data_IF_863842855900
#
_entry.id   IF_863842855900
#
_cell.length_a   1.000
_cell.length_b   1.000
_cell.length_c   1.000
_cell.angle_alpha   90.00
_cell.angle_beta   90.00
_cell.angle_gamma   90.00
#
_symmetry.space_group_name_H-M   'P 1'
#
loop_
_entity.id
_entity.type
_entity.pdbx_description
1 polymer ?
#
# COMPACT_ATOMS: atom_id res chain seq x y z
N UNK A 1 23.47 30.41 -7.53
CA UNK A 1 24.74 29.47 -7.55
C UNK A 1 24.38 27.91 -8.05
N UNK A 2 23.60 27.63 -9.31
CA UNK A 2 23.09 26.73 -9.48
C UNK A 2 22.97 26.05 -10.74
N UNK A 3 23.63 26.78 -12.09
CA UNK A 3 23.70 26.76 -13.12
C UNK A 3 24.26 25.68 -13.48
N UNK A 4 24.89 24.19 -12.38
CA UNK A 4 25.92 23.97 -12.82
C UNK A 4 26.48 22.11 -12.73
N UNK A 5 24.78 21.30 -12.57
CA UNK A 5 24.34 19.93 -12.69
C UNK A 5 23.25 19.84 -13.73
N UNK A 6 23.77 20.20 -14.97
CA UNK A 6 23.47 19.50 -16.40
C UNK A 6 24.29 18.56 -17.46
N UNK A 7 24.94 17.91 -17.02
CA UNK A 7 25.55 16.83 -17.85
C UNK A 7 25.58 15.48 -17.92
N UNK A 8 24.47 15.03 -17.69
CA UNK A 8 24.51 13.37 -18.22
C UNK A 8 25.30 12.83 -19.02
N UNK A 9 26.26 12.25 -19.01
CA UNK A 9 26.73 12.02 -20.04
C UNK A 9 26.12 10.32 -20.62
N UNK A 10 25.66 10.69 -22.33
CA UNK A 10 25.26 10.01 -22.96
C UNK A 10 26.39 8.77 -22.82
N UNK A 11 25.88 7.58 -22.36
CA UNK A 11 26.98 6.40 -22.64
C UNK A 11 26.15 5.31 -23.59
N UNK A 12 26.42 5.34 -24.72
CA UNK A 12 26.08 4.36 -25.90
C UNK A 12 26.39 2.90 -25.14
N UNK A 13 25.69 2.32 -24.57
CA UNK A 13 25.94 1.04 -24.22
C UNK A 13 25.44 0.44 -26.10
N UNK A 14 26.79 -0.45 -26.48
CA UNK A 14 26.68 -1.10 -27.43
C UNK A 14 26.73 -2.46 -26.73
N UNK A 15 24.81 -2.76 -27.18
CA UNK A 15 24.17 -4.16 -27.01
C UNK A 15 24.58 -5.00 -27.96
N UNK A 16 25.58 -6.18 -27.53
CA UNK A 16 25.74 -7.17 -28.56
C UNK A 16 25.06 -7.76 -29.65
N UNK A 17 25.13 -8.05 -31.17
CA UNK A 17 24.11 -8.82 -32.01
C UNK A 17 23.65 -10.25 -30.86
N UNK A 18 22.79 -10.16 -31.73
CA UNK A 18 21.40 -11.02 -30.84
C UNK A 18 22.23 -12.72 -31.66
N UNK A 19 22.67 -13.79 -30.97
CA UNK A 19 22.94 -14.69 -30.86
C UNK A 19 21.54 -15.83 -31.58
N UNK A 20 21.71 -16.46 -33.13
CA UNK A 20 20.36 -17.11 -33.88
C UNK A 20 19.73 -17.47 -32.91
N UNK A 21 18.51 -17.88 -33.32
CA UNK A 21 17.42 -18.74 -32.52
C UNK A 21 17.07 -20.37 -32.80
N UNK A 22 17.51 -20.92 -31.62
CA UNK A 22 16.82 -22.48 -32.21
C UNK A 22 15.62 -22.81 -32.01
N UNK A 23 14.66 -24.31 -32.48
CA UNK A 23 13.78 -24.28 -32.53
C UNK A 23 12.94 -24.18 -31.64
N UNK A 24 11.53 -24.08 -32.18
CA UNK A 24 10.65 -23.21 -31.30
C UNK A 24 10.08 -24.78 -30.58
N UNK A 25 10.05 -24.68 -29.12
CA UNK A 25 8.94 -24.81 -27.94
C UNK A 25 8.48 -23.61 -27.41
N UNK A 26 7.23 -23.72 -27.04
CA UNK A 26 6.18 -23.23 -26.07
C UNK A 26 7.21 -22.89 -24.93
N UNK A 27 8.46 -21.74 -25.01
CA UNK A 27 8.69 -21.14 -23.04
C UNK A 27 7.84 -19.71 -23.74
N UNK A 28 6.97 -20.32 -22.08
CA UNK A 28 6.13 -18.72 -20.87
C UNK A 28 7.84 -17.81 -20.79
N UNK A 29 7.84 -16.49 -21.00
CA UNK A 29 9.11 -15.93 -20.48
C UNK A 29 9.40 -16.05 -19.37
N UNK A 30 10.54 -16.30 -19.04
CA UNK A 30 11.36 -16.33 -17.34
C UNK A 30 10.68 -15.47 -16.69
N UNK A 31 10.68 -13.85 -16.94
CA UNK A 31 10.15 -13.18 -16.01
C UNK A 31 8.63 -13.14 -15.83
N UNK A 32 8.08 -13.88 -16.29
CA UNK A 32 6.22 -13.93 -15.88
C UNK A 32 6.06 -15.06 -14.97
N UNK A 33 7.31 -15.74 -15.23
CA UNK A 33 6.92 -17.33 -13.99
C UNK A 33 8.01 -16.61 -12.55
N UNK A 34 8.93 -15.61 -12.45
CA UNK A 34 9.52 -14.65 -11.66
C UNK A 34 8.66 -14.42 -10.58
N UNK A 35 7.85 -13.42 -11.51
CA UNK A 35 7.08 -12.05 -10.58
C UNK A 35 5.57 -12.77 -10.07
N UNK A 36 5.15 -13.96 -10.79
CA UNK A 36 3.62 -15.08 -10.34
C UNK A 36 4.56 -15.72 -8.76
N UNK A 37 5.55 -16.35 -8.54
CA UNK A 37 6.79 -17.06 -7.94
C UNK A 37 6.51 -15.93 -6.58
N UNK A 38 7.20 -14.57 -6.78
CA UNK A 38 6.83 -13.15 -6.13
C UNK A 38 5.91 -13.41 -5.38
N UNK A 39 4.88 -12.99 -6.20
CA UNK A 39 3.48 -12.45 -5.82
C UNK A 39 2.79 -13.46 -4.87
N UNK A 40 2.71 -15.07 -4.83
CA UNK A 40 2.59 -16.39 -4.39
C UNK A 40 3.71 -16.34 -2.95
N UNK A 41 4.68 -15.77 -3.40
CA UNK A 41 5.49 -15.82 -2.01
C UNK A 41 5.41 -14.68 -0.84
N UNK A 42 5.09 -13.47 -1.68
CA UNK A 42 4.63 -12.79 -1.05
C UNK A 42 3.06 -12.89 -0.05
N UNK A 43 1.97 -13.42 -0.78
CA UNK A 43 1.16 -13.87 0.03
C UNK A 43 0.87 -14.67 0.48
N UNK A 44 1.64 -15.61 0.80
CA UNK A 44 1.88 -16.73 1.94
C UNK A 44 2.61 -15.93 3.17
N UNK A 45 3.62 -14.80 3.01
CA UNK A 45 3.89 -14.07 4.46
C UNK A 45 3.13 -12.77 4.71
N UNK A 46 2.27 -12.45 4.00
CA UNK A 46 1.23 -11.94 4.65
C UNK A 46 0.16 -12.77 5.15
N UNK A 47 -0.16 -14.08 4.66
CA UNK A 47 -1.19 -14.43 5.29
C UNK A 47 -1.13 -15.13 6.50
N UNK A 48 0.48 -15.27 6.50
CA UNK A 48 0.89 -15.53 8.52
C UNK A 48 -0.12 -14.48 9.24
N UNK A 49 -0.31 -13.40 8.79
CA UNK A 49 -0.90 -12.19 9.59
C UNK A 49 -2.69 -11.98 9.11
N UNK A 50 -3.29 -12.93 8.73
CA UNK A 50 -4.75 -12.81 8.06
C UNK A 50 -5.00 -11.55 7.14
N UNK A 51 -3.59 -11.05 6.78
CA UNK A 51 -4.05 -10.48 5.81
C UNK A 51 -4.22 -10.21 4.51
N UNK A 52 -4.26 -11.72 4.12
CA UNK A 52 -4.35 -12.40 2.68
C UNK A 52 -5.89 -13.12 2.67
N UNK A 53 -6.76 -13.87 2.23
CA UNK A 53 -7.44 -14.84 2.10
C UNK A 53 -6.53 -16.12 1.85
N UNK A 54 -7.50 -16.94 2.42
CA UNK A 54 -6.74 -18.55 2.30
C UNK A 54 -6.20 -19.49 1.20
N UNK A 55 -6.75 -19.33 0.19
CA UNK A 55 -6.43 -20.08 -0.60
C UNK A 55 -5.91 -19.37 -2.13
N UNK A 56 -4.81 -19.46 -2.69
CA UNK A 56 -4.75 -18.92 -4.05
C UNK A 56 -4.38 -20.20 -5.44
N UNK A 57 -5.38 -20.49 -5.84
CA UNK A 57 -5.36 -21.60 -6.90
C UNK A 57 -5.25 -21.11 -8.41
N UNK A 58 -4.68 -21.79 -9.45
CA UNK A 58 -4.93 -21.83 -10.68
C UNK A 58 -5.79 -22.20 -10.98
N UNK A 59 -6.89 -21.90 -11.73
CA UNK A 59 -7.57 -22.57 -13.12
C UNK A 59 -7.81 -21.47 -14.25
N UNK A 60 -7.68 -22.21 -15.21
CA UNK A 60 -7.73 -22.14 -16.17
C UNK A 60 -7.27 -21.32 -16.77
N UNK A 61 -5.57 -20.64 -16.76
CA UNK A 61 -5.21 -20.09 -17.06
C UNK A 61 -5.78 -18.12 -16.46
N UNK A 62 -6.24 -18.11 -15.22
CA UNK A 62 -6.68 -17.22 -14.00
C UNK A 62 -6.37 -17.72 -12.76
N UNK A 63 -6.16 -16.53 -11.55
CA UNK A 63 -5.63 -16.86 -10.36
C UNK A 63 -6.88 -16.92 -9.69
N UNK A 64 -7.58 -17.93 -9.03
CA UNK A 64 -9.15 -17.29 -7.98
C UNK A 64 -8.12 -17.77 -6.85
N UNK A 65 -8.25 -16.47 -6.15
CA UNK A 65 -7.89 -16.22 -4.87
C UNK A 65 -10.01 -16.59 -3.93
N UNK A 66 -9.80 -17.50 -3.47
CA UNK A 66 -10.72 -17.85 -2.89
C UNK A 66 -10.53 -17.83 -1.22
N UNK A 67 -11.27 -17.29 -0.25
CA UNK A 67 -11.26 -17.76 1.02
C UNK A 67 -11.84 -19.15 1.69
N UNK A 68 -10.78 -20.08 2.50
CA UNK A 68 -11.35 -21.31 3.33
C UNK A 68 -11.76 -20.96 4.15
N UNK A 69 -13.47 -21.50 4.32
CA UNK A 69 -13.91 -21.25 5.63
C UNK A 69 -13.48 -21.44 7.01
N UNK A 70 -12.44 -22.26 7.16
CA UNK A 70 -10.88 -22.35 8.06
C UNK A 70 -10.91 -20.89 8.41
N UNK A 71 -9.99 -19.97 7.46
CA UNK A 71 -9.79 -18.64 7.54
C UNK A 71 -10.62 -18.31 8.20
N UNK A 72 -11.59 -18.01 7.71
CA UNK A 72 -12.76 -16.68 8.18
C UNK A 72 -13.20 -17.40 9.48
N UNK A 73 -13.25 -18.02 10.12
CA UNK A 73 -13.71 -19.11 11.05
C UNK A 73 -12.61 -18.32 12.39
N UNK A 74 -11.44 -18.21 11.54
CA UNK A 74 -10.39 -18.14 12.55
C UNK A 74 -10.34 -16.39 12.61
N UNK A 75 -10.59 -16.13 11.62
CA UNK A 75 -10.51 -14.32 11.91
C UNK A 75 -11.93 -13.90 12.31
N UNK A 76 -13.00 -14.52 12.45
CA UNK A 76 -13.82 -14.19 13.15
C UNK A 76 -13.18 -14.07 14.69
N UNK A 77 -12.87 -15.29 14.95
CA UNK A 77 -12.36 -15.49 16.47
C UNK A 77 -11.44 -14.43 17.05
N UNK A 78 -10.82 -14.43 15.94
CA UNK A 78 -9.52 -13.44 15.93
C UNK A 78 -10.08 -11.76 16.53
N UNK A 79 -11.52 -11.34 15.59
CA UNK A 79 -11.63 -10.22 15.63
C UNK A 79 -12.93 -10.06 17.15
N UNK A 80 -13.59 -11.52 17.31
CA UNK A 80 -14.07 -11.37 18.53
C UNK A 80 -13.69 -11.42 19.77
N UNK A 81 -12.03 -12.13 20.05
CA UNK A 81 -11.26 -11.97 20.99
C UNK A 81 -10.95 -10.64 21.07
N UNK A 82 -10.43 -9.74 19.88
CA UNK A 82 -10.18 -8.15 20.40
C UNK A 82 -10.86 -7.66 20.61
N UNK A 83 -12.57 -7.96 20.43
CA UNK A 83 -13.50 -6.94 20.74
C UNK A 83 -13.88 -7.12 22.60
N UNK A 84 -13.32 -8.56 22.48
CA UNK A 84 -14.18 -8.74 24.17
C UNK A 84 -12.36 -8.24 25.67
N UNK A 85 -11.14 -8.44 24.67
CA UNK A 85 -10.14 -7.82 24.97
C UNK A 85 -10.76 -5.96 25.04
N UNK A 86 -11.21 -5.45 24.53
CA UNK A 86 -11.26 -3.80 24.47
C UNK A 86 -12.66 -3.60 25.51
N UNK A 87 -13.48 -4.67 25.56
CA UNK A 87 -14.63 -4.08 26.51
C UNK A 87 -14.10 -4.06 27.93
N UNK A 88 -13.10 -5.84 28.11
CA UNK A 88 -12.39 -6.00 29.51
C UNK A 88 -11.78 -4.76 29.94
N UNK A 89 -10.98 -3.86 28.67
CA UNK A 89 -9.92 -3.01 29.18
C UNK A 89 -11.14 -1.87 29.47
N UNK A 90 -12.79 -1.38 29.50
CA UNK A 90 -12.92 -0.47 30.18
C UNK A 90 -13.52 -1.03 31.86
N UNK A 91 -13.45 -2.24 32.38
CA UNK A 91 -13.92 -2.64 33.62
C UNK A 91 -12.32 -2.66 34.60
N UNK A 92 -11.55 -2.59 33.88
CA UNK A 92 -10.43 -2.26 34.83
C UNK A 92 -10.23 -1.59 35.51
N UNK A 93 -10.21 -1.33 36.80
CA UNK A 93 -10.26 -0.58 37.68
C UNK A 93 -8.47 0.47 37.70
N UNK A 94 -8.39 1.14 36.56
CA UNK A 94 -7.03 2.09 36.54
C UNK A 94 -6.93 3.19 38.32
N UNK A 95 -5.69 3.22 38.87
CA UNK A 95 -5.61 4.40 39.46
C UNK A 95 -4.39 4.91 38.18
N UNK A 96 -5.71 5.66 37.18
CA UNK A 96 -4.59 6.78 36.40
C UNK A 96 -5.48 8.00 36.20
N UNK A 97 -4.84 9.10 36.23
CA UNK A 97 -5.46 10.60 36.34
C UNK A 97 -6.37 9.90 34.93
N UNK A 98 -7.40 10.71 35.15
CA UNK A 98 -8.29 10.83 34.44
C UNK A 98 -8.66 11.08 33.15
N UNK A 99 -7.65 11.66 32.40
CA UNK A 99 -7.20 12.26 31.04
C UNK A 99 -6.60 11.21 30.37
N UNK A 100 -5.59 10.40 31.00
CA UNK A 100 -4.77 9.80 30.70
C UNK A 100 -5.46 8.38 30.67
N UNK A 101 -6.52 8.06 31.42
CA UNK A 101 -7.81 6.76 31.10
C UNK A 101 -8.42 6.57 29.97
N UNK A 102 -9.05 8.21 29.97
CA UNK A 102 -9.81 8.66 28.51
C UNK A 102 -8.62 8.36 27.56
N UNK A 103 -7.82 8.95 27.41
CA UNK A 103 -6.74 8.78 26.40
C UNK A 103 -6.25 7.60 25.64
N UNK A 104 -6.02 6.65 27.01
CA UNK A 104 -5.83 5.24 26.71
C UNK A 104 -7.36 4.30 26.10
N UNK A 105 -8.65 4.83 26.54
CA UNK A 105 -10.02 4.10 25.93
C UNK A 105 -10.35 4.93 24.60
N UNK A 106 -9.40 5.62 24.18
CA UNK A 106 -9.94 6.28 22.55
C UNK A 106 -8.89 5.53 21.77
N UNK A 107 -7.89 5.44 22.44
CA UNK A 107 -6.63 4.72 21.64
C UNK A 107 -6.84 3.28 21.35
N UNK A 108 -7.68 2.37 22.20
CA UNK A 108 -7.98 0.92 22.01
C UNK A 108 -9.33 0.90 21.58
N UNK A 109 -9.80 2.00 21.60
CA UNK A 109 -11.61 1.85 20.70
C UNK A 109 -10.81 1.66 18.92
N UNK A 110 -10.19 3.02 19.02
CA UNK A 110 -9.69 3.19 17.16
C UNK A 110 -8.87 1.57 17.02
N UNK A 111 -7.88 1.31 17.50
CA UNK A 111 -6.83 0.39 17.21
C UNK A 111 -8.00 -0.79 17.13
N UNK A 112 -8.96 -1.11 18.00
CA UNK A 112 -9.97 -2.28 17.69
C UNK A 112 -10.55 -2.12 16.36
N UNK A 113 -11.30 -1.06 15.88
CA UNK A 113 -11.68 -0.78 15.14
C UNK A 113 -10.94 -0.73 13.37
N UNK A 114 -9.81 -0.79 13.64
CA UNK A 114 -8.74 -0.54 12.57
C UNK A 114 -8.31 -2.36 12.39
N UNK A 115 -8.22 -2.79 13.70
CA UNK A 115 -7.58 -4.15 13.21
C UNK A 115 -9.26 -5.25 12.62
N UNK A 116 -10.25 -4.70 13.58
CA UNK A 116 -11.38 -5.40 12.84
C UNK A 116 -11.20 -5.17 10.99
N UNK A 117 -10.99 -4.16 10.74
CA UNK A 117 -11.16 -3.60 9.38
C UNK A 117 -9.96 -4.29 8.42
N UNK A 118 -9.20 -4.26 9.00
CA UNK A 118 -7.63 -4.70 8.81
C UNK A 118 -7.54 -6.16 8.23
N UNK A 119 -8.19 -7.22 9.53
CA UNK A 119 -8.89 -8.58 9.26
C UNK A 119 -9.89 -9.28 8.21
N UNK A 120 -10.91 -7.77 8.69
CA UNK A 120 -11.88 -8.51 7.66
C UNK A 120 -11.84 -8.38 5.85
N UNK A 121 -11.63 -7.18 5.61
CA UNK A 121 -11.65 -6.23 4.50
C UNK A 121 -10.92 -7.22 3.58
N UNK A 122 -9.99 -8.03 3.28
CA UNK A 122 -9.09 -8.88 2.80
C UNK A 122 -9.82 -10.04 2.58
N UNK A 123 -10.76 -10.69 3.43
CA UNK A 123 -11.53 -11.74 3.71
C UNK A 123 -12.46 -11.98 2.72
N UNK A 124 -13.41 -10.10 2.65
CA UNK A 124 -14.60 -9.92 1.84
C UNK A 124 -13.92 -9.63 0.42
N UNK A 125 -13.02 -9.06 0.22
CA UNK A 125 -12.07 -8.89 -1.03
C UNK A 125 -11.97 -9.52 -1.65
N UNK A 126 -11.72 -10.61 -1.77
CA UNK A 126 -10.61 -11.90 -1.68
C UNK A 126 -10.90 -12.31 -3.53
N UNK A 127 -11.97 -11.59 -4.27
CA UNK A 127 -11.96 -12.03 -5.33
C UNK A 127 -11.05 -10.83 -6.42
N UNK A 128 -11.45 -10.05 -5.73
CA UNK A 128 -10.71 -8.30 -6.28
C UNK A 128 -9.13 -8.64 -5.90
N UNK A 129 -8.58 -9.15 -4.96
CA UNK A 129 -6.97 -9.73 -4.98
C UNK A 129 -6.48 -10.57 -6.00
N UNK A 130 -7.86 -11.04 -6.66
CA UNK A 130 -7.41 -12.33 -7.57
C UNK A 130 -7.37 -11.28 -8.90
N UNK A 131 -8.17 -10.52 -9.05
CA UNK A 131 -8.02 -9.45 -10.18
C UNK A 131 -7.06 -8.55 -10.40
N UNK A 132 -6.58 -8.14 -9.10
CA UNK A 132 -5.14 -7.43 -9.20
C UNK A 132 -3.96 -8.31 -9.70
N UNK A 133 -4.44 -9.37 -9.25
CA UNK A 133 -3.00 -10.16 -9.74
C UNK A 133 -2.97 -10.50 -11.01
N UNK A 134 -4.10 -10.88 -11.74
CA UNK A 134 -4.62 -11.17 -13.16
C UNK A 134 -4.46 -9.88 -13.92
N UNK A 135 -4.56 -8.62 -13.60
CA UNK A 135 -4.09 -7.77 -13.87
C UNK A 135 -2.84 -7.55 -13.73
N UNK A 136 -2.01 -7.42 -13.21
CA UNK A 136 -0.65 -7.51 -13.42
C UNK A 136 0.63 -8.58 -13.75
N UNK A 137 -0.45 -9.52 -14.28
CA UNK A 137 0.43 -10.75 -14.95
C UNK A 137 -0.06 -10.84 -16.12
N UNK A 138 -1.57 -9.81 -17.18
CA UNK A 138 -1.85 -9.59 -18.27
C UNK A 138 -1.53 -8.22 -18.20
N UNK A 139 -0.68 -7.26 -17.89
CA UNK A 139 0.27 -6.03 -18.13
C UNK A 139 1.18 -6.27 -18.71
N UNK A 140 1.94 -6.92 -17.81
CA UNK A 140 3.47 -7.93 -17.76
C UNK A 140 3.55 -8.70 -19.15
N UNK A 141 2.29 -9.55 -19.45
CA UNK A 141 2.35 -10.12 -21.13
C UNK A 141 2.39 -9.26 -21.79
N UNK A 142 1.82 -8.09 -21.95
CA UNK A 142 1.25 -7.06 -22.78
C UNK A 142 2.49 -6.45 -23.56
N UNK A 143 3.48 -5.65 -21.84
CA UNK A 143 4.78 -5.20 -21.86
C UNK A 143 5.92 -6.21 -22.60
N UNK A 144 6.14 -7.05 -22.34
CA UNK A 144 6.77 -8.26 -22.79
C UNK A 144 6.87 -8.43 -24.33
N UNK A 145 5.58 -8.39 -24.71
CA UNK A 145 5.51 -8.50 -26.24
C UNK A 145 5.89 -7.38 -27.07
N UNK A 146 6.25 -5.92 -26.29
CA UNK A 146 6.74 -4.65 -27.04
C UNK A 146 8.54 -5.33 -26.64
N UNK A 147 8.89 -6.13 -26.15
CA UNK A 147 10.38 -6.04 -25.98
C UNK A 147 11.19 -5.59 -24.45
N UNK A 148 10.34 -4.80 -24.05
CA UNK A 148 10.63 -3.98 -23.11
C UNK A 148 10.76 -4.88 -21.93
N UNK A 149 12.48 -6.08 -22.15
CA UNK A 149 13.12 -7.08 -21.26
C UNK A 149 13.53 -5.68 -19.90
N UNK A 150 13.13 -6.53 -19.15
CA UNK A 150 13.87 -6.24 -17.51
C UNK A 150 14.95 -7.20 -17.64
N UNK A 151 15.97 -6.67 -16.44
CA UNK A 151 17.18 -7.02 -16.10
C UNK A 151 16.35 -8.04 -15.11
N UNK A 152 16.11 -8.88 -15.42
CA UNK A 152 15.46 -10.12 -13.75
C UNK A 152 16.60 -10.32 -13.13
N UNK A 153 16.73 -10.58 -11.93
CA UNK A 153 17.37 -11.40 -11.35
C UNK A 153 17.25 -10.82 -9.89
N UNK A 154 17.45 -9.55 -9.70
CA UNK A 154 17.62 -8.99 -8.24
C UNK A 154 15.79 -8.67 -7.28
N UNK A 155 14.65 -9.08 -7.84
CA UNK A 155 13.38 -8.39 -7.31
C UNK A 155 13.04 -9.17 -6.01
N UNK A 156 13.14 -10.51 -6.18
CA UNK A 156 12.76 -11.29 -4.81
C UNK A 156 13.37 -11.32 -3.68
N UNK A 157 15.10 -11.13 -3.81
CA UNK A 157 16.06 -10.24 -2.75
C UNK A 157 15.58 -8.97 -1.97
N UNK A 158 15.54 -8.35 -2.98
CA UNK A 158 14.91 -6.66 -2.65
C UNK A 158 13.59 -6.92 -1.43
N UNK A 159 12.77 -7.78 -1.88
CA UNK A 159 11.54 -7.80 -1.20
C UNK A 159 11.85 -8.46 -0.25
N UNK A 160 12.78 -9.54 -0.07
CA UNK A 160 12.94 -10.40 1.20
C UNK A 160 13.67 -9.76 1.74
N UNK A 161 14.75 -8.21 2.38
CA UNK A 161 15.41 -8.15 2.62
C UNK A 161 14.54 -6.82 3.08
N UNK A 162 13.85 -6.01 2.48
CA UNK A 162 13.04 -4.88 2.96
C UNK A 162 11.67 -5.85 4.10
N UNK A 163 11.03 -6.84 3.75
CA UNK A 163 10.34 -7.33 4.40
C UNK A 163 10.88 -7.72 5.84
N UNK A 164 12.03 -8.56 5.78
CA UNK A 164 12.89 -9.01 6.68
C UNK A 164 13.33 -7.82 7.49
N UNK A 165 13.89 -6.56 7.14
CA UNK A 165 14.27 -5.28 8.05
C UNK A 165 12.67 -4.72 8.37
N UNK A 166 11.95 -4.85 7.97
CA UNK A 166 10.34 -4.45 8.61
C UNK A 166 10.05 -5.43 9.97
N UNK A 167 10.12 -6.48 9.90
CA UNK A 167 9.83 -7.60 10.30
C UNK A 167 10.55 -7.46 11.79
N UNK A 168 12.11 -7.78 11.60
CA UNK A 168 13.22 -7.66 12.70
C UNK A 168 13.16 -6.08 13.38
N UNK A 169 12.39 -5.47 13.09
CA UNK A 169 12.25 -3.59 13.57
C UNK A 169 11.18 -3.90 14.92
N UNK A 170 9.98 -4.34 13.69
CA UNK A 170 9.14 -4.54 14.79
C UNK A 170 9.19 -5.98 16.02
N UNK A 171 9.88 -6.57 15.65
CA UNK A 171 10.41 -7.96 17.00
C UNK A 171 11.05 -7.34 17.74
N UNK A 172 12.34 -5.96 17.44
CA UNK A 172 13.45 -5.34 18.19
C UNK A 172 11.80 -4.54 19.27
N UNK A 173 10.98 -4.30 18.32
CA UNK A 173 10.94 -2.74 19.57
C UNK A 173 9.48 -3.45 20.46
N UNK A 174 9.02 -4.64 19.84
CA UNK A 174 7.46 -5.52 20.69
C UNK A 174 8.78 -6.34 21.97
N UNK A 175 9.78 -7.03 21.41
CA UNK A 175 10.38 -7.13 22.94
C UNK A 175 11.45 -6.29 23.79
N UNK A 176 11.20 -5.30 23.51
CA UNK A 176 12.11 -4.08 24.17
C UNK A 176 11.05 -3.51 24.58
N UNK A 177 9.70 -3.42 24.48
CA UNK A 177 8.60 -3.30 25.23
C UNK A 177 8.01 -4.32 26.16
N UNK A 178 7.94 -5.63 25.75
CA UNK A 178 8.22 -6.75 26.79
C UNK A 178 9.06 -6.69 27.73
N UNK A 179 10.24 -6.35 27.96
CA UNK A 179 11.27 -5.91 28.55
C UNK A 179 10.75 -5.17 29.58
N UNK A 180 10.66 -3.50 29.15
CA UNK A 180 10.26 -2.65 30.02
C UNK A 180 8.86 -2.87 31.00
N UNK A 181 7.83 -3.99 29.98
CA UNK A 181 6.89 -3.87 30.83
C UNK A 181 6.82 -4.62 31.83
N UNK A 182 7.34 -5.93 31.39
CA UNK A 182 7.83 -7.08 32.45
C UNK A 182 8.90 -6.78 33.43
N UNK A 183 9.83 -6.37 33.31
CA UNK A 183 11.18 -6.23 34.27
C UNK A 183 11.16 -5.49 34.84
N UNK A 184 10.90 -3.63 34.12
CA UNK A 184 11.16 -2.87 34.97
C UNK A 184 9.93 -2.30 35.44
N UNK A 185 8.24 -2.91 34.88
CA UNK A 185 7.42 -2.05 35.42
C UNK A 185 6.80 -3.12 36.52
N UNK A 186 6.85 -4.29 36.35
CA UNK A 186 6.24 -5.49 37.13
C UNK A 186 4.90 -5.45 37.77
N UNK A 187 3.88 -4.35 36.36
CA UNK A 187 3.19 -3.98 36.63
C UNK A 187 1.73 -4.49 35.14
N UNK A 188 1.98 -4.92 34.23
CA UNK A 188 1.13 -5.02 33.04
C UNK A 188 1.01 -6.56 33.10
N UNK A 189 -0.55 -6.74 33.06
CA UNK A 189 -0.60 -8.01 32.76
C UNK A 189 -0.81 -8.27 31.07
N UNK A 190 -0.35 -9.41 31.13
CA UNK A 190 -0.14 -10.09 30.07
C UNK A 190 -0.53 -10.10 28.46
N UNK A 191 -2.13 -10.09 28.89
CA UNK A 191 -3.38 -10.12 27.59
C UNK A 191 -3.38 -8.77 27.32
N UNK A 192 -3.09 -7.58 28.21
CA UNK A 192 -3.47 -5.86 28.08
C UNK A 192 -1.95 -5.77 27.42
N UNK A 193 -0.88 -6.26 27.53
CA UNK A 193 0.45 -5.41 26.79
C UNK A 193 -0.19 -6.28 25.02
N UNK A 194 -0.39 -7.63 25.03
CA UNK A 194 -0.90 -8.79 24.07
C UNK A 194 -1.60 -8.02 22.99
N UNK A 195 -2.81 -7.03 23.79
CA UNK A 195 -3.89 -6.52 22.80
C UNK A 195 -3.27 -5.07 22.60
N UNK A 196 -1.90 -3.94 22.93
CA UNK A 196 -1.28 -3.63 22.34
C UNK A 196 -0.47 -3.54 21.19
N UNK A 197 0.30 -5.00 21.09
CA UNK A 197 0.78 -4.86 20.44
C UNK A 197 0.65 -5.75 19.29
N UNK A 198 -0.50 -6.38 19.49
CA UNK A 198 -0.61 -7.01 18.26
C UNK A 198 -1.87 -6.31 17.17
N UNK A 199 -2.31 -5.17 17.40
CA UNK A 199 -2.77 -4.01 16.45
C UNK A 199 -1.85 -3.36 15.41
N UNK A 200 -0.69 -3.16 16.75
CA UNK A 200 0.52 -2.28 15.92
C UNK A 200 1.55 -2.98 15.02
N UNK A 201 1.75 -4.52 15.04
CA UNK A 201 2.11 -5.59 14.10
C UNK A 201 1.05 -5.81 12.74
N UNK A 202 0.30 -5.69 12.92
CA UNK A 202 -0.86 -5.85 12.27
C UNK A 202 -0.95 -4.45 11.23
N UNK A 203 -0.85 -3.57 11.37
CA UNK A 203 -0.71 -2.46 10.89
C UNK A 203 0.55 -1.97 9.75
N UNK A 204 1.50 -2.35 10.66
CA UNK A 204 3.08 -2.22 10.00
C UNK A 204 3.05 -3.18 8.88
N UNK A 205 2.11 -4.78 9.13
CA UNK A 205 2.47 -5.74 8.37
C UNK A 205 1.23 -5.17 6.96
N UNK A 206 0.20 -4.81 7.62
CA UNK A 206 -0.98 -4.23 6.16
C UNK A 206 -0.30 -3.13 5.47
N UNK A 207 0.10 -1.97 6.11
CA UNK A 207 0.76 -1.33 5.47
C UNK A 207 2.09 -1.72 4.29
N UNK A 208 2.93 -2.59 4.89
CA UNK A 208 3.62 -2.50 4.43
C UNK A 208 3.60 -3.92 3.09
N UNK A 209 1.91 -4.42 2.79
CA UNK A 209 1.12 -5.17 2.03
C UNK A 209 0.96 -4.38 0.85
N UNK A 210 0.21 -3.22 1.37
CA UNK A 210 -0.07 -2.04 0.29
C UNK A 210 1.28 -1.51 -0.14
N UNK A 211 2.05 -1.11 0.60
CA UNK A 211 3.33 -0.35 -0.30
C UNK A 211 4.21 -1.33 -1.20
N UNK A 212 4.01 -2.87 -1.01
CA UNK A 212 4.71 -3.44 -2.00
C UNK A 212 3.95 -3.42 -3.40
N UNK A 213 2.19 -3.93 -3.28
CA UNK A 213 1.48 -3.52 -4.28
C UNK A 213 1.53 -2.52 -5.31
N UNK A 214 1.67 -1.01 -4.29
CA UNK A 214 1.69 0.46 -4.86
C UNK A 214 2.80 -0.30 -5.51
N UNK A 215 4.20 -0.30 -4.92
CA UNK A 215 5.35 -0.26 -5.54
C UNK A 215 5.31 -1.30 -6.65
N UNK A 216 4.86 -1.94 -6.84
CA UNK A 216 4.93 -3.29 -7.87
C UNK A 216 3.82 -2.50 -9.29
N UNK A 217 3.12 -1.67 -9.27
CA UNK A 217 2.29 -0.79 -9.62
C UNK A 217 2.60 0.48 -10.25
N UNK A 218 3.66 1.46 -9.40
CA UNK A 218 4.48 2.29 -9.85
C UNK A 218 5.66 1.64 -10.60
N UNK A 219 6.75 0.84 -10.41
CA UNK A 219 7.16 0.13 -11.60
C UNK A 219 6.64 -0.09 -13.10
N UNK A 220 5.53 -0.68 -13.01
CA UNK A 220 4.69 -0.80 -14.53
C UNK A 220 4.16 1.05 -15.03
N UNK A 221 3.96 1.62 -14.33
CA UNK A 221 3.61 2.48 -14.92
C UNK A 221 5.02 3.71 -15.56
N UNK A 222 6.41 3.24 -15.03
CA UNK A 222 7.36 4.56 -15.06
C UNK A 222 7.87 3.04 -16.32
N UNK A 223 7.36 1.55 -16.63
CA UNK A 223 8.07 0.95 -17.71
C UNK A 223 7.14 1.68 -19.04
N UNK A 224 5.51 1.99 -18.81
CA UNK A 224 5.16 2.10 -19.72
C UNK A 224 5.33 3.44 -19.84
N UNK A 225 5.99 4.70 -19.42
CA UNK A 225 5.86 5.63 -19.48
C UNK A 225 7.38 6.07 -20.70
N UNK A 226 8.54 4.89 -20.31
CA UNK A 226 9.54 4.68 -20.87
C UNK A 226 9.22 4.06 -22.29
N UNK A 227 8.16 3.25 -22.62
CA UNK A 227 7.44 2.42 -23.49
C UNK A 227 7.01 3.82 -24.47
N UNK A 228 5.79 4.83 -24.32
CA UNK A 228 5.52 5.52 -24.57
C UNK A 228 6.34 7.19 -25.21
N UNK A 229 7.28 6.79 -24.54
CA UNK A 229 8.16 7.53 -24.75
C UNK A 229 9.19 7.69 -25.49
N UNK A 230 9.66 6.30 -25.86
CA UNK A 230 10.22 5.32 -27.39
C UNK A 230 9.52 5.58 -28.08
N UNK A 231 8.35 5.06 -28.45
CA UNK A 231 7.43 5.43 -29.44
C UNK A 231 7.21 7.10 -29.88
N UNK A 232 6.57 7.93 -28.56
CA UNK A 232 6.88 9.20 -28.76
C UNK A 232 8.35 10.12 -30.01
N UNK A 233 9.46 9.31 -29.01
CA UNK A 233 10.92 10.14 -29.89
C UNK A 233 10.93 9.30 -31.69
N UNK A 234 11.15 7.91 -31.34
CA UNK A 234 11.26 7.08 -32.15
C UNK A 234 10.52 6.42 -33.39
N UNK A 235 9.11 7.59 -33.10
CA UNK A 235 8.19 7.09 -34.66
C UNK A 235 7.74 5.84 -34.65
N UNK A 236 8.45 4.55 -34.77
CA UNK A 236 8.19 3.44 -34.98
C UNK A 236 9.41 2.41 -34.67
N UNK A 237 8.93 1.13 -33.48
CA UNK A 237 9.85 0.26 -33.08
C UNK A 237 9.29 -1.35 -32.64
N UNK A 238 8.45 -2.29 -34.05
CA UNK A 238 8.30 -2.91 -33.72
C UNK A 238 8.23 -3.24 -35.40
N UNK A 239 9.44 -3.72 -36.20
CA UNK A 239 9.65 -4.69 -36.63
C UNK A 239 10.83 -5.08 -36.68
N UNK A 240 10.97 -7.03 -35.77
CA UNK A 240 10.21 -7.80 -36.85
C UNK A 240 9.35 -9.03 -36.28
N UNK A 241 8.85 -9.63 -37.81
CA UNK A 241 8.49 -10.51 -37.99
C UNK A 241 7.81 -11.48 -36.58
N UNK A 242 6.42 -11.18 -36.04
CA UNK A 242 5.62 -12.10 -35.69
C UNK A 242 4.32 -11.50 -35.56
N UNK A 243 3.52 -12.39 -36.57
CA UNK A 243 2.57 -12.61 -36.99
C UNK A 243 1.91 -13.82 -35.54
N UNK A 244 0.63 -12.69 -34.76
CA UNK A 244 -0.76 -13.96 -34.62
C UNK A 244 -2.16 -13.05 -35.14
N UNK A 245 -1.91 -13.07 -36.37
CA UNK A 245 -3.36 -12.37 -36.82
C UNK A 245 -4.67 -13.09 -36.21
N UNK A 246 -5.29 -13.18 -35.46
CA UNK A 246 -6.07 -13.08 -35.05
C UNK A 246 -7.75 -13.10 -36.16
N UNK A 247 -7.62 -13.62 -37.68
CA UNK A 247 -8.17 -13.59 -38.37
C UNK A 247 -9.89 -13.34 -37.89
N UNK A 248 -10.77 -12.96 -37.68
CA UNK A 248 -12.00 -12.95 -37.59
C UNK A 248 -12.49 -13.47 -39.44
N UNK A 249 -12.88 -14.74 -39.26
CA UNK A 249 -13.17 -15.54 -40.44
C UNK A 249 -14.34 -14.87 -40.88
N UNK A 250 -14.93 -13.92 -41.57
CA UNK A 250 -15.95 -13.92 -42.55
C UNK A 250 -15.75 -13.25 -43.45
N UNK A 251 -15.66 -14.62 -44.58
CA UNK A 251 -15.15 -13.71 -46.13
C UNK A 251 -16.45 -13.96 -46.73
N UNK A 252 -16.73 -13.44 -46.90
CA UNK A 252 -17.94 -12.29 -47.75
C UNK A 252 -17.39 -12.34 -49.07
N UNK A 253 -17.28 -13.40 -50.20
CA UNK A 253 -16.57 -13.02 -51.52
C UNK A 253 -17.16 -12.48 -52.85
N UNK A 254 -16.52 -11.31 -52.91
CA UNK A 254 -17.40 -10.62 -54.11
C UNK A 254 -16.15 -10.70 -55.14
N UNK A 255 -16.19 -11.42 -56.16
CA UNK A 255 -16.07 -11.61 -57.30
C UNK A 255 -15.31 -10.48 -58.07
N UNK A 256 -14.16 -10.21 -58.66
CA UNK A 256 -13.56 -10.18 -59.91
C UNK A 256 -13.30 -7.97 -60.35
N UNK A 257 -12.12 -7.93 -60.60
CA UNK A 257 -11.49 -7.18 -61.43
C UNK A 257 -11.23 -5.78 -60.81
N UNK A 258 -9.89 -5.55 -61.04
CA UNK A 258 -8.96 -4.68 -61.65
C UNK A 258 -7.73 -4.33 -60.83
N UNK A 259 -6.67 -4.71 -61.83
CA UNK A 259 -5.42 -3.99 -61.36
C UNK A 259 -5.14 -2.48 -60.84
N UNK A 260 -4.91 -2.05 -60.33
CA UNK A 260 -3.75 -0.78 -60.59
C UNK A 260 -3.78 -0.70 -58.67
N UNK A 261 -2.22 -0.05 -58.30
CA UNK A 261 -1.81 0.05 -57.10
C UNK A 261 -2.52 0.33 -55.61
N UNK A 262 -2.32 -0.29 -54.48
CA UNK A 262 -2.66 0.22 -53.20
C UNK A 262 -1.68 -0.47 -52.21
N UNK A 263 -0.26 -0.40 -52.41
CA UNK A 263 1.00 -0.36 -51.59
C UNK A 263 0.68 0.53 -50.37
N UNK A 264 -0.47 1.34 -50.41
CA UNK A 264 -0.89 2.57 -49.39
C UNK A 264 -1.59 2.32 -48.16
N UNK A 265 -2.33 1.26 -48.07
CA UNK A 265 -3.23 1.49 -47.48
C UNK A 265 -2.82 0.11 -46.06
N UNK A 266 -1.66 -0.48 -46.13
CA UNK A 266 -0.72 -1.27 -44.86
C UNK A 266 -0.01 -0.37 -44.00
N UNK A 267 0.09 0.80 -44.21
CA UNK A 267 1.26 1.37 -43.16
C UNK A 267 -0.15 2.16 -41.98
N UNK A 268 -1.02 2.59 -42.74
CA UNK A 268 -1.85 3.15 -41.75
C UNK A 268 -2.67 2.52 -41.01
N UNK A 269 -3.33 1.24 -41.25
CA UNK A 269 -3.87 -0.26 -40.65
C UNK A 269 -3.15 -0.23 -39.62
N UNK A 270 -1.84 -0.67 -39.54
CA UNK A 270 -0.51 -0.90 -38.84
C UNK A 270 -0.38 0.18 -37.27
N UNK A 271 -0.29 1.29 -38.08
CA UNK A 271 -0.28 2.30 -36.81
C UNK A 271 -1.55 2.59 -36.18
N UNK A 272 -2.59 2.75 -36.71
CA UNK A 272 -3.95 2.43 -36.03
C UNK A 272 -4.27 1.35 -34.91
N UNK A 273 -3.25 -0.05 -35.19
CA UNK A 273 -3.44 -1.18 -34.55
C UNK A 273 -2.65 -0.98 -33.31
N UNK A 274 -1.71 -0.22 -33.42
CA UNK A 274 -0.54 -0.24 -32.27
C UNK A 274 -0.76 0.78 -31.48
N UNK A 275 -1.53 2.24 -31.99
CA UNK A 275 -1.76 3.07 -30.83
C UNK A 275 -3.21 2.41 -30.04
N UNK A 276 -3.94 1.68 -30.72
CA UNK A 276 -4.94 1.19 -29.25
C UNK A 276 -4.64 -0.13 -28.75
N UNK A 277 -3.45 -0.14 -29.34
CA UNK A 277 -3.06 -1.72 -28.15
C UNK A 277 -2.76 -0.14 -27.08
N UNK A 278 -1.49 0.04 -27.60
CA UNK A 278 -0.80 1.16 -26.45
C UNK A 278 -1.53 2.07 -25.45
N UNK A 279 -2.85 2.24 -26.18
CA UNK A 279 -3.83 2.68 -25.32
C UNK A 279 -4.52 2.28 -24.49
N UNK A 280 -5.09 0.74 -24.97
CA UNK A 280 -5.42 -0.80 -23.75
C UNK A 280 -5.14 -0.78 -22.80
N UNK A 281 -3.16 -0.81 -22.73
CA UNK A 281 -2.19 -1.00 -21.48
C UNK A 281 -2.63 -0.11 -20.44
N UNK A 282 -2.68 1.35 -21.06
CA UNK A 282 -2.88 2.51 -20.39
C UNK A 282 -4.11 2.20 -19.46
N UNK A 283 -5.11 1.92 -20.31
CA UNK A 283 -6.53 1.69 -19.61
C UNK A 283 -6.65 1.10 -18.97
N UNK A 284 -5.70 -0.70 -18.86
CA UNK A 284 -5.73 -1.55 -17.81
C UNK A 284 -5.11 -1.18 -16.92
N UNK A 285 -4.39 -0.29 -16.76
CA UNK A 285 -2.82 -0.32 -15.65
C UNK A 285 -3.28 0.83 -14.93
N UNK A 286 -4.44 1.90 -15.00
CA UNK A 286 -5.23 3.22 -14.82
C UNK A 286 -6.49 2.09 -13.98
N UNK A 287 -7.12 1.20 -14.66
CA UNK A 287 -7.83 0.40 -14.10
C UNK A 287 -7.20 -0.64 -12.88
N UNK A 288 -6.18 -1.03 -12.94
CA UNK A 288 -5.15 -1.49 -11.97
C UNK A 288 -5.08 -0.78 -10.89
N UNK A 289 -4.92 0.54 -10.96
CA UNK A 289 -4.53 1.53 -10.01
C UNK A 289 -6.09 1.83 -9.23
N UNK A 290 -7.25 1.77 -9.46
CA UNK A 290 -8.25 1.91 -8.84
C UNK A 290 -8.97 0.88 -8.07
N UNK A 291 -8.52 -0.48 -8.89
CA UNK A 291 -8.66 -2.21 -8.04
C UNK A 291 -7.99 -1.85 -6.82
N UNK A 292 -6.49 -1.22 -6.92
CA UNK A 292 -5.66 -1.44 -5.11
C UNK A 292 -6.40 -0.17 -4.48
N UNK A 293 -6.75 1.23 -5.17
CA UNK A 293 -7.42 2.08 -4.71
C UNK A 293 -8.36 1.15 -3.63
N UNK A 294 -9.46 0.86 -4.54
CA UNK A 294 -10.73 0.15 -3.36
C UNK A 294 -10.69 -0.63 -2.81
N UNK A 295 -9.66 -1.92 -3.32
CA UNK A 295 -9.42 -2.93 -2.07
C UNK A 295 -8.25 -2.16 -0.63
N UNK A 296 -7.69 -1.21 -0.51
CA UNK A 296 -6.77 -0.72 0.46
C UNK A 296 -7.41 0.52 1.16
N UNK A 297 -8.83 1.46 0.24
CA UNK A 297 -9.42 1.92 1.11
C UNK A 297 -9.65 2.46 1.81
N UNK A 298 -10.82 1.34 2.66
CA UNK A 298 -10.88 0.89 3.92
C UNK A 298 -10.06 0.81 4.78
N UNK A 299 -8.71 -0.07 4.61
CA UNK A 299 -7.98 -0.04 5.58
C UNK A 299 -6.74 1.13 5.92
N UNK A 300 -7.39 2.02 4.65
CA UNK A 300 -6.10 3.44 4.97
C UNK A 300 -6.91 4.81 5.84
N UNK A 301 -8.28 4.63 5.42
CA UNK A 301 -8.85 5.04 6.57
C UNK A 301 -9.10 4.85 7.86
N UNK A 302 -9.26 3.70 7.90
CA UNK A 302 -9.05 3.11 9.35
C UNK A 302 -7.43 2.86 10.05
N UNK A 303 -7.21 2.88 9.38
CA UNK A 303 -5.53 2.84 10.02
C UNK A 303 -4.80 3.71 10.33
N UNK A 304 -5.06 4.57 9.18
CA UNK A 304 -4.68 6.40 9.47
C UNK A 304 -5.07 6.88 10.43
N UNK A 305 -6.47 6.84 11.03
CA UNK A 305 -7.29 7.48 12.03
C UNK A 305 -6.58 6.82 13.16
N UNK A 306 -6.14 5.67 13.18
CA UNK A 306 -5.54 5.18 14.01
C UNK A 306 -4.43 5.45 14.53
N UNK A 307 -3.35 5.70 13.53
CA UNK A 307 -2.19 6.18 13.70
C UNK A 307 -2.01 7.35 14.30
N UNK A 308 -3.36 8.33 13.50
CA UNK A 308 -3.12 9.61 14.33
C UNK A 308 -3.53 9.75 15.65
N UNK A 309 -4.70 8.93 16.33
CA UNK A 309 -5.09 8.74 17.55
C UNK A 309 -3.93 8.16 18.35
N UNK A 310 -3.02 7.25 18.48
CA UNK A 310 -1.96 6.72 18.73
C UNK A 310 -0.90 7.93 18.53
N UNK A 311 -0.87 8.24 17.81
CA UNK A 311 0.74 9.22 17.81
C UNK A 311 0.51 10.08 18.21
N UNK A 312 -0.65 10.70 18.77
CA UNK A 312 -1.26 11.92 19.55
C UNK A 312 -0.85 11.50 20.61
N UNK A 313 -1.50 10.53 21.80
CA UNK A 313 -1.74 10.38 22.49
C UNK A 313 0.18 9.57 23.36
N UNK A 314 0.89 8.79 22.02
CA UNK A 314 1.91 8.95 22.61
C UNK A 314 2.80 10.23 23.06
N UNK A 315 2.96 11.05 21.92
CA UNK A 315 2.87 12.48 21.95
C UNK A 315 2.59 13.29 23.41
N UNK A 316 1.46 13.01 24.04
CA UNK A 316 1.74 13.37 25.24
C UNK A 316 1.89 12.34 26.34
N UNK A 317 1.88 11.46 26.17
CA UNK A 317 2.65 11.19 27.23
C UNK A 317 4.18 10.99 27.44
N UNK A 318 4.71 11.35 25.93
CA UNK A 318 6.16 11.74 25.81
C UNK A 318 6.26 13.50 26.55
N UNK A 319 5.15 14.12 26.54
CA UNK A 319 5.31 15.57 27.18
C UNK A 319 5.09 15.07 29.00
N UNK A 320 4.19 14.16 29.52
CA UNK A 320 4.22 13.95 30.44
C UNK A 320 5.58 13.75 31.45
N UNK A 321 6.26 12.71 30.39
CA UNK A 321 7.67 12.16 31.18
C UNK A 321 8.55 13.11 31.48
N UNK A 322 8.54 14.03 30.03
CA UNK A 322 9.19 15.03 30.20
C UNK A 322 9.25 16.81 31.38
N UNK A 323 7.95 16.22 31.42
CA UNK A 323 7.13 17.36 32.76
C UNK A 323 6.84 17.12 33.96
N UNK A 324 7.72 15.72 34.43
CA UNK A 324 7.26 15.31 35.51
C UNK A 324 8.10 15.67 36.57
N UNK A 325 8.08 16.25 37.47
CA UNK A 325 8.81 17.06 38.72
C UNK A 325 8.94 16.25 39.63
N UNK A 326 10.29 15.34 39.95
CA UNK A 326 10.52 14.37 40.90
C UNK A 326 11.15 13.24 40.49
N UNK A 327 12.01 12.68 41.67
CA UNK A 327 13.15 11.33 41.11
C UNK A 327 11.92 9.96 41.37
N UNK A 328 10.95 10.13 40.84
CA UNK A 328 10.28 8.91 40.85
C UNK A 328 9.52 8.62 39.94
N UNK A 329 9.55 9.16 38.44
CA UNK A 329 8.82 8.42 36.89
C UNK A 329 9.51 8.45 36.35
N UNK A 330 10.98 9.10 35.36
CA UNK A 330 11.05 8.81 34.76
C UNK A 330 12.02 8.14 34.06
N UNK A 331 11.54 6.80 33.84
CA UNK A 331 12.51 5.61 33.80
C UNK A 331 12.81 6.39 32.31
N UNK A 332 14.18 6.30 31.78
CA UNK A 332 14.45 7.05 30.62
C UNK A 332 13.80 5.80 29.50
N UNK A 333 13.80 4.70 30.02
CA UNK A 333 13.54 3.45 28.68
C UNK A 333 11.74 3.87 28.52
N UNK A 334 11.03 3.97 29.84
CA UNK A 334 9.49 4.50 28.98
C UNK A 334 9.79 5.60 27.93
N UNK A 335 10.50 6.64 28.18
CA UNK A 335 10.25 7.62 27.19
C UNK A 335 11.31 7.03 25.73
N UNK A 336 12.44 6.63 26.28
CA UNK A 336 12.50 5.89 24.81
C UNK A 336 11.38 4.66 23.78
N UNK A 337 11.03 4.17 24.62
CA UNK A 337 9.91 3.76 24.33
C UNK A 337 8.99 4.06 23.20
N UNK A 338 8.13 5.31 24.11
CA UNK A 338 7.30 6.07 23.28
C UNK A 338 7.73 6.92 22.17
N UNK A 339 8.98 7.39 22.16
CA UNK A 339 9.71 7.75 21.03
C UNK A 339 10.19 6.96 19.75
N UNK A 340 9.87 5.25 20.26
CA UNK A 340 10.67 4.38 19.42
C UNK A 340 8.93 4.28 18.96
N UNK A 341 7.90 4.13 19.50
CA UNK A 341 6.53 4.11 18.38
C UNK A 341 6.20 5.32 17.89
N UNK A 342 6.04 6.36 18.26
CA UNK A 342 5.84 7.74 17.46
C UNK A 342 7.04 7.72 16.13
N UNK A 343 8.39 7.25 16.54
CA UNK A 343 8.86 6.79 14.79
C UNK A 343 8.95 6.01 14.22
N UNK A 344 8.36 4.80 14.71
CA UNK A 344 7.69 3.72 13.72
C UNK A 344 6.33 4.36 13.07
N UNK A 345 5.42 5.33 13.37
CA UNK A 345 4.03 5.31 13.35
C UNK A 345 4.15 6.42 12.31
N UNK A 346 5.34 7.55 12.61
CA UNK A 346 5.51 8.60 11.63
C UNK A 346 6.40 7.74 10.22
N UNK A 347 7.10 7.26 10.48
CA UNK A 347 7.78 6.16 8.77
C UNK A 347 6.53 5.84 8.13
N UNK A 348 5.32 4.79 8.45
CA UNK A 348 4.10 4.31 8.58
C UNK A 348 3.06 5.40 7.57
N UNK A 349 3.06 6.77 8.38
CA UNK A 349 2.60 7.95 8.12
C UNK A 349 2.85 8.32 6.84
N UNK A 350 4.67 8.66 6.70
CA UNK A 350 4.86 9.01 5.22
C UNK A 350 5.08 8.10 4.72
N UNK A 351 5.68 6.87 4.38
CA UNK A 351 6.17 5.93 3.42
C UNK A 351 4.79 5.62 2.67
N UNK A 352 4.13 5.16 2.98
CA UNK A 352 2.43 4.93 2.37
C UNK A 352 2.32 6.24 0.97
N UNK A 353 1.97 7.57 1.54
CA UNK A 353 1.68 8.93 0.55
C UNK A 353 3.00 9.05 -0.24
N UNK A 354 4.11 8.76 -0.03
CA UNK A 354 5.19 9.08 -0.69
C UNK A 354 5.05 8.15 -1.84
N UNK A 355 5.08 7.12 -1.93
CA UNK A 355 4.80 6.11 -3.12
C UNK A 355 3.52 6.61 -4.28
N UNK A 356 1.95 6.90 -2.86
CA UNK A 356 0.99 7.08 -3.79
C UNK A 356 1.34 8.07 -4.72
N UNK A 357 1.89 9.23 -4.12
CA UNK A 357 2.20 10.28 -5.00
C UNK A 357 3.30 10.15 -6.17
N UNK A 358 4.04 8.98 -6.07
CA UNK A 358 5.38 8.63 -6.70
C UNK A 358 4.29 8.11 -8.34
N UNK A 359 3.09 7.25 -7.79
CA UNK A 359 2.36 6.68 -8.72
C UNK A 359 1.65 7.51 -9.64
N UNK A 360 1.02 8.51 -8.40
CA UNK A 360 0.28 9.94 -9.21
C UNK A 360 0.97 10.55 -10.21
N UNK A 361 2.03 10.72 -10.61
CA UNK A 361 3.22 11.47 -10.95
C UNK A 361 3.69 11.23 -11.78
N UNK A 362 3.56 9.51 -11.98
CA UNK A 362 4.61 9.21 -13.23
C UNK A 362 3.10 8.92 -13.85
N UNK A 363 1.88 8.49 -13.46
CA UNK A 363 0.54 8.40 -13.93
C UNK A 363 0.09 9.80 -14.95
N UNK A 364 0.63 10.83 -14.24
CA UNK A 364 0.52 12.36 -15.01
C UNK A 364 1.39 12.70 -16.37
N UNK A 365 2.66 11.93 -15.57
CA UNK A 365 3.79 12.08 -16.69
C UNK A 365 3.44 10.93 -18.07
N UNK A 366 2.68 10.04 -17.67
CA UNK A 366 2.48 8.96 -19.23
C UNK A 366 0.96 9.76 -19.55
N UNK A 367 0.27 10.62 -18.58
CA UNK A 367 -1.11 11.39 -19.63
C UNK A 367 -0.31 12.62 -20.66
N UNK A 368 0.86 13.03 -20.32
CA UNK A 368 1.23 14.21 -20.71
C UNK A 368 2.22 13.82 -21.96
N UNK A 369 2.45 12.33 -22.15
CA UNK A 369 2.96 11.90 -23.22
C UNK A 369 2.05 11.52 -24.22
N UNK A 370 0.84 10.83 -23.88
CA UNK A 370 -0.71 10.50 -24.07
C UNK A 370 -1.28 11.64 -25.07
N UNK A 371 -1.11 12.80 -24.73
CA UNK A 371 -1.32 14.21 -25.03
C UNK A 371 -0.62 14.82 -26.09
N UNK A 372 0.39 14.52 -25.95
CA UNK A 372 1.62 15.15 -27.05
C UNK A 372 1.28 14.36 -27.94
N UNK A 373 0.83 13.04 -27.82
CA UNK A 373 1.00 11.89 -28.83
C UNK A 373 -0.16 12.27 -29.86
N UNK A 374 -1.19 12.39 -29.31
CA UNK A 374 -2.58 12.83 -29.73
C UNK A 374 -2.41 14.14 -30.41
N UNK A 375 -2.18 14.97 -30.10
CA UNK A 375 -1.93 16.73 -30.94
C UNK A 375 -0.76 16.08 -32.21
N UNK A 376 -0.11 15.22 -32.10
CA UNK A 376 0.72 14.80 -33.31
C UNK A 376 0.31 14.12 -34.04
N UNK A 377 -0.57 13.78 -33.75
CA UNK A 377 -1.71 12.58 -34.59
C UNK A 377 -2.43 12.99 -35.29
N UNK A 378 -2.90 14.70 -34.90
CA UNK A 378 -4.46 14.94 -35.08
C UNK A 378 -3.92 15.59 -36.56
N UNK A 379 -3.08 15.70 -37.26
CA UNK A 379 -2.95 16.40 -38.26
C UNK A 379 -2.94 15.19 -39.68
N UNK A 380 -3.23 13.83 -38.96
CA UNK A 380 -3.28 12.90 -39.86
C UNK A 380 -4.50 12.03 -39.89
N UNK A 381 -4.74 12.02 -38.57
CA UNK A 381 -6.02 10.98 -38.24
C UNK A 381 -6.89 11.51 -37.47
N UNK A 382 -8.27 11.75 -38.03
CA UNK A 382 -9.36 12.43 -37.11
C UNK A 382 -10.27 11.41 -36.04
N UNK A 383 -9.70 10.08 -36.42
CA UNK A 383 -10.23 9.10 -35.21
C UNK A 383 -9.52 8.39 -33.99
N UNK A 384 -8.37 9.33 -33.76
CA UNK A 384 -7.12 8.99 -32.66
C UNK A 384 -7.28 9.80 -31.80
N UNK A 385 -7.83 11.39 -31.88
CA UNK A 385 -8.11 12.31 -31.05
C UNK A 385 -9.31 12.21 -30.00
N UNK A 386 -10.09 11.21 -30.87
CA UNK A 386 -11.64 11.16 -29.42
C UNK A 386 -11.10 10.70 -28.46
N UNK A 387 -10.47 9.48 -28.13
CA UNK A 387 -9.96 8.58 -27.20
C UNK A 387 -8.58 9.00 -26.06
N UNK A 388 -7.99 9.77 -26.31
CA UNK A 388 -7.38 10.44 -25.31
C UNK A 388 -7.89 11.55 -24.40
N UNK A 389 -8.77 12.13 -24.75
CA UNK A 389 -9.45 13.31 -23.67
C UNK A 389 -10.34 11.94 -22.11
N UNK A 390 -10.65 11.30 -22.61
CA UNK A 390 -11.50 10.33 -22.05
C UNK A 390 -11.01 9.27 -20.73
N UNK A 391 -9.45 9.33 -21.10
CA UNK A 391 -8.42 8.65 -20.64
C UNK A 391 -7.52 9.52 -19.54
N UNK A 392 -7.90 11.13 -19.37
CA UNK A 392 -6.94 12.07 -18.41
C UNK A 392 -7.77 11.51 -17.41
N UNK A 393 -7.71 10.78 -17.01
CA UNK A 393 -7.96 11.06 -15.17
C UNK A 393 -6.57 10.05 -14.52
N UNK A 394 -5.63 10.76 -13.72
CA UNK A 394 -4.16 10.50 -13.27
C UNK A 394 -4.88 9.50 -11.70
N UNK A 395 -3.79 8.41 -11.64
CA UNK A 395 -4.49 6.88 -10.81
C UNK A 395 -4.12 8.39 -9.71
N UNK A 396 -5.19 8.55 -8.34
CA UNK A 396 -4.93 8.78 -7.25
C UNK A 396 -5.42 8.15 -6.50
N UNK A 397 -5.04 7.77 -5.32
CA UNK A 397 -5.41 6.72 -3.89
C UNK A 397 -6.04 7.87 -2.83
N UNK A 398 -7.27 7.03 -2.67
CA UNK A 398 -8.02 7.50 -1.58
C UNK A 398 -8.85 7.03 -0.36
N UNK A 399 -9.05 7.08 0.64
CA UNK A 399 -9.26 6.64 1.84
C UNK A 399 -10.88 5.87 1.82
N UNK A 400 -11.00 5.73 1.13
CA UNK A 400 -12.63 5.18 1.12
C UNK A 400 -13.43 6.66 -0.30
N UNK A 401 -12.58 7.30 -0.58
CA UNK A 401 -13.27 8.44 -1.10
C UNK A 401 -13.66 10.29 -0.28
N UNK A 402 -12.85 9.64 1.42
CA UNK A 402 -12.82 10.72 2.32
C UNK A 402 -11.91 11.57 2.02
N UNK A 403 -10.61 11.33 1.77
CA UNK A 403 -9.90 12.08 1.81
C UNK A 403 -8.73 11.40 0.25
N UNK A 404 -7.73 12.16 -0.23
CA UNK A 404 -6.81 11.42 -1.38
C UNK A 404 -5.04 11.94 -0.26
N UNK A 405 -4.60 10.52 -0.41
CA UNK A 405 -3.35 10.18 -0.23
C UNK A 405 -2.21 10.84 -0.14
N UNK A 406 -1.89 12.01 -0.01
CA UNK A 406 -0.95 13.11 -0.74
C UNK A 406 -0.31 13.70 0.44
N UNK A 407 0.94 14.45 -0.16
CA UNK A 407 1.43 15.19 1.09
C UNK A 407 0.33 16.43 1.70
N UNK A 408 -0.45 17.02 0.63
CA UNK A 408 -1.53 17.57 1.70
C UNK A 408 -2.26 16.82 2.86
N UNK A 409 -2.45 16.00 2.46
CA UNK A 409 -3.40 15.14 3.71
C UNK A 409 -2.14 14.89 4.94
N UNK A 410 -1.26 14.70 4.57
CA UNK A 410 0.01 14.40 5.12
C UNK A 410 0.44 16.00 5.91
N UNK A 411 0.04 17.04 5.83
CA UNK A 411 0.29 18.62 6.28
C UNK A 411 -0.95 18.52 7.23
N UNK A 412 -1.96 18.23 6.79
CA UNK A 412 -3.23 18.62 7.28
C UNK A 412 -3.35 17.66 8.62
N UNK A 413 -2.83 16.35 8.73
CA UNK A 413 -2.50 15.30 9.91
C UNK A 413 -1.82 15.92 11.03
N UNK A 414 -0.87 16.22 10.28
CA UNK A 414 0.44 16.75 11.31
C UNK A 414 0.01 18.26 12.31
N UNK A 415 -0.96 18.87 11.19
CA UNK A 415 -1.52 20.04 11.97
C UNK A 415 -2.92 19.91 13.15
N UNK A 416 -3.34 18.40 12.96
CA UNK A 416 -4.08 18.08 13.57
C UNK A 416 -3.32 17.62 14.75
N UNK A 417 -2.57 16.86 14.92
CA UNK A 417 -2.02 15.75 15.93
C UNK A 417 -1.40 17.58 17.02
N UNK A 418 -0.82 18.33 16.32
CA UNK A 418 0.26 19.16 17.27
C UNK A 418 -1.25 20.15 17.80
N UNK A 419 -2.61 20.40 17.30
CA UNK A 419 -3.35 20.98 17.75
C UNK A 419 -3.76 20.09 18.94
N UNK A 420 -4.33 18.82 18.63
CA UNK A 420 -4.93 18.17 19.73
C UNK A 420 -3.67 17.32 20.81
N UNK A 421 -2.53 17.87 20.07
CA UNK A 421 -1.56 17.47 21.45
C UNK A 421 -1.68 18.83 22.29
N UNK A 422 -1.87 19.43 21.73
CA UNK A 422 -1.80 21.32 22.51
C UNK A 422 -3.44 21.05 23.62
N UNK A 423 -4.63 21.16 22.94
CA UNK A 423 -5.69 20.73 23.87
C UNK A 423 -5.54 19.50 24.71
N UNK A 424 -4.77 18.25 24.76
CA UNK A 424 -4.22 17.57 25.90
C UNK A 424 -3.74 18.33 27.02
N UNK A 425 -2.65 18.86 26.75
CA UNK A 425 -2.07 19.37 27.51
C UNK A 425 -2.59 20.32 28.19
N UNK A 426 -3.16 21.74 27.70
CA UNK A 426 -4.43 22.09 28.18
C UNK A 426 -5.35 21.72 29.24
N UNK A 427 -6.14 20.78 28.44
CA UNK A 427 -7.29 20.05 29.67
C UNK A 427 -6.10 19.33 30.72
N UNK A 428 -5.18 18.76 31.10
CA UNK A 428 -4.14 18.35 31.40
C UNK A 428 -4.08 19.38 32.81
N UNK A 429 -3.75 20.48 32.56
CA UNK A 429 -3.43 21.66 33.09
C UNK A 429 -4.45 22.74 33.93
N UNK A 430 -5.56 22.11 33.63
CA UNK A 430 -6.87 22.76 33.85
C UNK A 430 -7.69 21.85 35.13
N UNK A 431 -7.45 20.88 35.24
CA UNK A 431 -8.01 19.50 36.06
C UNK A 431 -6.88 20.38 37.57
N UNK A 432 -8.18 20.59 38.12
CA UNK A 432 -6.94 20.86 39.60
C UNK A 432 -6.27 19.60 40.39
N UNK A 433 -5.16 19.24 40.72
CA UNK A 433 -5.00 17.97 41.32
C UNK A 433 -5.23 18.30 42.93
N UNK A 434 -6.98 18.08 42.79
CA UNK A 434 -7.97 17.84 43.89
C UNK A 434 -7.34 16.44 44.51
N UNK A 435 -7.57 16.73 46.09
CA UNK A 435 -7.29 15.24 46.65
C UNK A 435 -8.16 14.12 46.73
N UNK A 436 -8.73 13.60 45.05
CA UNK A 436 -9.58 12.97 45.41
C UNK A 436 -9.59 12.04 44.43
N UNK A 437 -8.17 12.31 43.60
CA UNK A 437 -7.83 11.47 42.42
C UNK A 437 -6.96 10.06 42.94
N UNK A 438 -6.77 10.07 44.28
CA UNK A 438 -6.81 8.81 44.96
C UNK A 438 -7.77 8.30 45.49
N UNK A 439 -8.60 7.52 44.86
CA UNK A 439 -9.62 6.77 45.26
C UNK A 439 -9.27 6.24 46.65
N UNK A 440 -10.06 7.19 47.83
CA UNK A 440 -10.21 6.37 49.08
C UNK A 440 -11.22 4.76 49.45
N UNK A 441 -10.66 4.46 49.63
CA UNK A 441 -11.22 3.38 50.63
C UNK A 441 -12.52 3.66 51.30
N UNK A 442 -13.54 2.88 50.81
CA UNK A 442 -14.70 3.34 51.01
C UNK A 442 -14.62 1.53 51.71
N UNK A 443 -13.72 1.14 52.82
CA UNK A 443 -14.37 0.15 53.59
C UNK A 443 -13.75 -0.02 55.47
N UNK A 444 -12.61 0.77 55.36
CA UNK A 444 -12.52 1.10 56.66
C UNK A 444 -12.69 2.22 57.87
N UNK A 445 -14.43 2.29 57.90
CA UNK A 445 -14.18 3.41 58.94
C UNK A 445 -15.61 2.74 60.16
N UNK A 446 -15.42 1.63 60.21
CA UNK A 446 -16.76 0.95 61.09
C UNK A 446 -15.95 0.40 62.16
N UNK A 447 -15.11 0.09 62.62
CA UNK A 447 -14.29 -0.92 63.27
C UNK A 447 -13.33 0.04 64.08
N UNK A 448 -13.41 1.38 64.15
CA UNK A 448 -12.24 1.91 65.98
C UNK A 448 -13.18 2.65 66.92
N UNK A 449 -14.05 2.73 66.91
CA UNK A 449 -14.88 3.43 68.04
C UNK A 449 -15.42 2.10 68.94
N UNK A 450 -14.88 1.48 69.46
CA UNK A 450 -15.14 0.63 70.60
C UNK A 450 -13.98 -0.28 71.26
N UNK A 451 -13.34 0.41 71.77
CA UNK A 451 -12.24 -0.15 73.29
C UNK A 451 -12.19 0.83 74.26
#
# INVERSE_FOLDING_TARGET
MSKWINKRKVSILNLAPPSKPGPALQATPVGEQEFEQLFHFAFKCFRLFALTPGLMDRQKDRYRVRNTRWMMLIVLLLVVVAWIALFETFFIERRTALITGIANHIQFLMNTIALTVAWVVPQLKADELGSILDGFLLIDRELSSYNVHEVAGYKRVSFLLRYGVVLLALMSLTVYDGFVSFVQLTTVEVWYWLSHQLPFIIYAMAFLHAYVLIYWLHARFRRLNTLVEQYYRQGHIFAPARQTIISFATMVKLDEESAVGEELHSVGRREISDDLLVLAIVSRTIDLGQKIESYFGPLFLTVYTALFSVTTIQSYYCYLHLTAKGDRGLSIETLVLSGGIILYNVIAIVALPYICEQVESESKLLMSYLSKLSMKHSQVAQHSSIWFPNLISSVRFSAFGFFTINYNMLSGLVAGMVTYLIIFIQFNSMVPASKDDTHHTRKQHVTEERF
#
